data_IF_351364539104
#
_entry.id   IF_351364539104
#
_cell.length_a   1.000
_cell.length_b   1.000
_cell.length_c   1.000
_cell.angle_alpha   90.00
_cell.angle_beta   90.00
_cell.angle_gamma   90.00
#
_symmetry.space_group_name_H-M   'P 1'
#
loop_
_entity.id
_entity.type
_entity.pdbx_description
1 polymer ?
#
# COMPACT_ATOMS: atom_id res chain seq x y z
N UNK A 1 -6.81 -80.24 0.23
CA UNK A 1 -6.50 -79.00 0.77
C UNK A 1 -6.49 -78.11 -0.63
N UNK A 2 -7.67 -77.16 -0.96
CA UNK A 2 -6.96 -76.29 -2.02
C UNK A 2 -7.22 -74.78 -1.76
N UNK A 3 -5.77 -74.66 -2.36
CA UNK A 3 -5.86 -73.15 -2.20
C UNK A 3 -5.04 -72.34 -3.01
N UNK A 4 -5.81 -71.98 -4.68
CA UNK A 4 -5.53 -70.65 -5.25
C UNK A 4 -4.24 -70.28 -5.93
N UNK A 5 -4.09 -70.02 -7.12
CA UNK A 5 -3.61 -69.64 -8.33
C UNK A 5 -3.26 -68.03 -7.57
N UNK A 6 -2.52 -67.40 -7.26
CA UNK A 6 -2.21 -66.10 -7.49
C UNK A 6 -1.52 -65.56 -8.67
N UNK A 7 -1.92 -64.17 -9.88
CA UNK A 7 -1.77 -63.79 -10.75
C UNK A 7 -0.54 -63.03 -10.57
N UNK A 8 0.51 -63.00 -11.31
CA UNK A 8 1.52 -61.79 -11.51
C UNK A 8 0.64 -60.38 -12.17
N UNK A 9 1.07 -59.51 -11.37
CA UNK A 9 0.44 -58.02 -11.91
C UNK A 9 2.17 -57.36 -12.09
N UNK A 10 2.48 -57.28 -13.21
CA UNK A 10 3.74 -55.98 -13.64
C UNK A 10 3.05 -54.95 -12.99
N UNK A 11 3.72 -54.20 -12.34
CA UNK A 11 3.12 -52.46 -12.65
C UNK A 11 4.88 -51.61 -12.92
N UNK A 12 4.91 -50.99 -14.20
CA UNK A 12 6.07 -50.27 -14.56
C UNK A 12 5.87 -49.07 -13.73
N UNK A 13 7.32 -48.95 -13.82
CA UNK A 13 7.81 -47.57 -12.43
C UNK A 13 7.57 -46.52 -13.39
N UNK A 14 7.93 -45.45 -12.52
CA UNK A 14 7.07 -43.51 -12.70
C UNK A 14 7.90 -43.28 -11.08
N UNK A 15 8.93 -42.79 -10.72
CA UNK A 15 9.87 -42.09 -9.72
C UNK A 15 9.44 -40.82 -10.22
N UNK A 16 8.04 -40.84 -9.53
CA UNK A 16 7.71 -39.17 -8.99
C UNK A 16 8.93 -37.82 -8.44
N UNK A 17 9.90 -37.55 -9.22
CA UNK A 17 10.53 -36.23 -8.02
C UNK A 17 9.21 -35.42 -8.62
N UNK A 18 9.02 -35.01 -7.07
CA UNK A 18 8.10 -34.14 -6.71
C UNK A 18 8.97 -32.90 -6.60
N UNK A 19 9.05 -32.37 -7.61
CA UNK A 19 9.48 -30.89 -8.16
C UNK A 19 8.76 -29.82 -6.52
N UNK A 20 9.50 -28.97 -6.36
CA UNK A 20 8.11 -28.25 -5.52
C UNK A 20 7.69 -27.00 -6.46
N UNK A 21 6.07 -27.27 -5.93
CA UNK A 21 5.41 -26.06 -6.06
C UNK A 21 5.05 -25.43 -4.98
N UNK A 22 6.26 -24.80 -4.09
CA UNK A 22 6.12 -23.52 -3.38
C UNK A 22 5.06 -22.32 -4.46
N UNK A 23 4.65 -21.42 -3.92
CA UNK A 23 3.32 -20.91 -4.57
C UNK A 23 2.09 -20.68 -5.00
N UNK A 24 2.07 -21.44 -4.19
CA UNK A 24 0.00 -21.35 -4.42
C UNK A 24 -0.21 -19.68 -3.58
N UNK A 25 -1.01 -18.55 -3.76
CA UNK A 25 -1.47 -17.51 -2.92
C UNK A 25 -1.93 -18.01 -1.29
N UNK A 26 -1.35 -17.84 -0.39
CA UNK A 26 -1.87 -18.24 0.97
C UNK A 26 -2.86 -17.10 1.17
N UNK A 27 -4.16 -17.81 1.54
CA UNK A 27 -4.84 -16.89 1.62
C UNK A 27 -4.90 -15.84 2.82
N UNK A 28 -5.68 -14.53 2.96
CA UNK A 28 -4.71 -13.76 3.94
C UNK A 28 -5.71 -14.27 5.17
N UNK A 29 -5.57 -14.48 6.19
CA UNK A 29 -6.08 -14.88 7.36
C UNK A 29 -5.90 -13.35 8.42
N UNK A 30 -7.09 -12.36 8.44
CA UNK A 30 -7.56 -11.91 9.48
C UNK A 30 -6.11 -10.81 9.89
N UNK A 31 -5.42 -10.31 8.85
CA UNK A 31 -3.83 -9.79 8.97
C UNK A 31 -3.85 -8.43 8.50
N UNK A 32 -3.79 -7.27 8.59
CA UNK A 32 -3.76 -5.88 8.39
C UNK A 32 -2.24 -5.99 7.15
N UNK A 33 -2.02 -4.99 6.62
CA UNK A 33 -1.21 -4.79 5.24
C UNK A 33 -0.06 -4.85 6.33
N UNK A 34 0.94 -6.02 5.48
CA UNK A 34 2.16 -6.47 5.49
C UNK A 34 3.07 -5.43 4.97
N UNK A 35 4.60 -5.48 6.11
CA UNK A 35 5.47 -4.28 5.40
C UNK A 35 6.57 -5.02 6.03
N UNK A 36 7.88 -4.45 5.55
CA UNK A 36 9.23 -4.64 5.68
C UNK A 36 9.64 -3.51 6.32
N UNK A 37 10.04 -3.35 7.63
CA UNK A 37 10.81 -2.23 8.30
C UNK A 37 12.02 -2.97 8.94
N UNK A 38 13.10 -2.27 8.53
CA UNK A 38 14.60 -2.65 9.50
C UNK A 38 14.70 -4.32 9.22
N UNK A 39 14.61 -4.62 8.18
CA UNK A 39 14.39 -6.43 7.93
C UNK A 39 13.63 -7.07 7.98
N UNK A 40 12.80 -6.75 8.64
CA UNK A 40 11.27 -7.75 9.79
C UNK A 40 9.88 -7.26 9.34
N UNK A 41 9.33 -7.71 9.61
CA UNK A 41 7.94 -7.72 8.63
C UNK A 41 7.19 -7.04 10.08
N UNK A 42 6.52 -6.11 9.79
CA UNK A 42 5.44 -5.41 10.71
C UNK A 42 3.64 -5.41 9.93
N UNK A 43 3.17 -5.43 11.20
CA UNK A 43 1.47 -5.36 10.72
C UNK A 43 1.25 -3.93 10.59
N UNK A 44 0.89 -3.37 9.97
CA UNK A 44 1.36 -1.87 9.38
C UNK A 44 0.20 -1.41 10.46
N UNK A 45 -1.23 -2.19 10.57
CA UNK A 45 -3.05 -2.09 10.85
C UNK A 45 -2.57 -1.33 12.78
N UNK A 46 -1.00 -2.46 13.17
CA UNK A 46 -0.87 -1.89 14.56
C UNK A 46 -0.38 -0.97 14.71
N UNK A 47 0.88 -0.91 13.93
CA UNK A 47 2.19 0.12 14.36
C UNK A 47 2.72 0.25 13.31
N UNK A 48 3.16 1.38 13.06
CA UNK A 48 4.49 1.55 12.01
C UNK A 48 6.08 1.50 12.34
N UNK A 49 5.75 1.57 14.00
CA UNK A 49 7.09 1.51 14.73
C UNK A 49 8.13 2.18 14.63
N UNK A 50 8.36 3.24 14.30
CA UNK A 50 8.75 4.72 14.11
C UNK A 50 9.29 5.22 12.42
N UNK A 51 8.43 3.99 11.84
CA UNK A 51 8.74 4.13 10.43
C UNK A 51 7.67 5.78 10.23
N UNK A 52 8.66 6.48 8.96
CA UNK A 52 7.66 7.85 8.57
C UNK A 52 7.58 7.62 7.45
N UNK A 53 7.92 6.86 6.53
CA UNK A 53 7.75 6.54 4.73
C UNK A 53 7.40 4.91 4.33
N UNK A 54 6.39 4.97 3.91
CA UNK A 54 6.12 3.65 3.68
C UNK A 54 5.37 3.33 2.13
N UNK A 55 5.66 2.59 1.29
CA UNK A 55 5.93 2.26 0.08
C UNK A 55 5.79 1.33 -0.57
N UNK A 56 4.79 1.21 -1.30
CA UNK A 56 4.22 0.08 -1.68
C UNK A 56 5.33 -0.71 -3.18
N UNK A 57 5.61 -1.86 -2.99
CA UNK A 57 6.31 -2.38 -3.39
C UNK A 57 5.75 -3.28 -4.94
N UNK A 58 4.60 -3.76 -3.79
CA UNK A 58 3.56 -4.88 -5.10
C UNK A 58 2.52 -4.37 -4.35
N UNK A 59 1.18 -4.74 -4.84
CA UNK A 59 -0.31 -4.51 -4.46
C UNK A 59 -0.11 -5.12 -3.44
N UNK A 60 -0.23 -4.37 -1.68
CA UNK A 60 -0.76 -4.54 -0.22
C UNK A 60 0.94 -5.11 -0.06
N UNK A 61 1.60 -4.84 -0.32
CA UNK A 61 3.40 -4.97 0.25
C UNK A 61 3.68 -3.75 0.01
N UNK A 62 4.36 -3.51 1.28
CA UNK A 62 5.05 -2.17 1.66
C UNK A 62 6.61 -2.61 2.16
N UNK A 63 7.14 -1.32 2.05
CA UNK A 63 8.68 -1.07 2.51
C UNK A 63 8.69 -0.14 2.98
N UNK A 64 8.76 -0.32 4.55
CA UNK A 64 9.06 1.21 5.62
C UNK A 64 10.22 1.63 6.33
N UNK A 65 10.70 2.88 5.89
CA UNK A 65 11.99 3.89 6.32
C UNK A 65 11.50 4.33 7.25
N UNK A 66 12.35 5.46 8.12
CA UNK A 66 12.98 5.93 9.47
C UNK A 66 12.25 7.42 8.73
N UNK A 67 13.05 7.86 7.64
CA UNK A 67 12.81 9.23 7.34
C UNK A 67 12.80 9.25 5.93
N UNK A 68 13.19 10.32 4.92
CA UNK A 68 13.02 10.27 3.00
C UNK A 68 14.32 10.23 2.96
N UNK A 69 15.75 10.31 3.85
CA UNK A 69 16.79 10.42 3.60
C UNK A 69 17.08 8.56 2.99
N UNK A 70 16.77 8.15 4.62
CA UNK A 70 16.60 6.45 4.70
C UNK A 70 16.06 6.10 3.21
N UNK A 71 15.15 6.47 3.03
CA UNK A 71 14.12 6.08 1.79
C UNK A 71 14.38 6.23 0.64
N UNK A 72 15.46 7.23 0.67
CA UNK A 72 15.71 7.41 -1.76
C UNK A 72 17.30 7.15 -1.34
N UNK A 73 18.25 6.54 -0.53
CA UNK A 73 19.46 5.95 -0.16
C UNK A 73 19.03 4.32 -0.75
N UNK A 74 17.93 4.06 0.43
CA UNK A 74 17.63 2.49 -0.58
C UNK A 74 17.12 2.40 -1.51
N UNK A 75 16.34 2.99 -2.06
CA UNK A 75 15.38 2.98 -3.23
C UNK A 75 16.86 3.23 -4.79
N UNK A 76 17.40 4.19 -4.25
CA UNK A 76 18.66 4.44 -4.95
C UNK A 76 18.26 6.09 -5.53
N UNK A 77 17.34 6.56 -5.24
CA UNK A 77 16.45 7.89 -5.58
C UNK A 77 17.64 9.10 -5.81
N UNK A 78 18.00 9.77 -6.73
CA UNK A 78 18.64 11.10 -6.92
C UNK A 78 18.00 12.08 -5.98
N UNK A 79 18.82 13.19 -5.39
CA UNK A 79 18.65 14.33 -4.69
C UNK A 79 17.94 14.25 -3.30
N UNK A 80 18.16 15.11 -2.67
CA UNK A 80 17.95 15.98 -1.44
C UNK A 80 16.00 15.37 -0.99
N UNK A 81 15.72 14.36 -0.05
CA UNK A 81 14.31 15.24 0.11
C UNK A 81 14.21 16.64 0.32
N UNK A 82 13.52 17.58 -0.10
CA UNK A 82 13.68 18.74 0.65
C UNK A 82 13.46 18.82 1.81
N UNK A 83 13.99 19.86 2.26
CA UNK A 83 14.20 20.19 3.70
C UNK A 83 12.84 19.93 4.63
N UNK A 84 12.40 19.11 5.77
CA UNK A 84 10.59 19.00 5.71
C UNK A 84 10.45 20.42 6.54
N UNK A 85 9.50 20.81 5.02
CA UNK A 85 8.66 22.08 5.18
C UNK A 85 9.27 22.94 3.87
N UNK A 86 9.78 22.28 3.18
CA UNK A 86 10.52 22.95 1.72
C UNK A 86 9.53 22.45 0.32
N UNK A 87 8.46 22.39 0.00
CA UNK A 87 8.05 21.81 -0.64
C UNK A 87 8.04 20.32 -1.20
N UNK A 88 7.59 19.55 -0.54
CA UNK A 88 7.79 18.08 0.24
C UNK A 88 6.19 17.64 -0.69
N UNK A 89 5.89 17.68 -1.89
CA UNK A 89 5.07 17.48 -2.33
C UNK A 89 5.96 16.62 -3.47
N UNK A 90 7.00 17.23 -3.77
CA UNK A 90 8.10 16.63 -4.78
C UNK A 90 9.17 15.58 -3.99
N UNK A 91 8.63 15.65 -2.96
CA UNK A 91 9.00 13.72 -2.42
C UNK A 91 8.09 12.98 -3.16
N UNK A 92 7.20 12.87 -3.15
CA UNK A 92 6.16 11.81 -3.63
C UNK A 92 6.93 11.69 -5.58
N UNK A 93 7.43 10.38 -5.77
CA UNK A 93 8.06 9.41 -6.37
C UNK A 93 7.72 9.55 -7.80
N UNK A 94 7.98 9.90 -8.74
CA UNK A 94 7.29 9.69 -10.18
C UNK A 94 6.53 8.35 -10.42
N UNK A 95 5.50 8.39 -11.02
CA UNK A 95 4.17 7.24 -11.25
C UNK A 95 3.92 6.93 -9.77
N UNK A 96 3.73 7.69 -8.69
CA UNK A 96 3.29 6.64 -7.10
C UNK A 96 1.95 8.19 -7.40
N UNK A 97 0.85 7.47 -5.85
CA UNK A 97 0.17 8.54 -5.63
C UNK A 97 1.16 8.51 -4.44
N UNK A 98 0.48 9.79 -3.63
CA UNK A 98 1.47 9.82 -2.57
C UNK A 98 0.08 10.42 -1.25
N UNK A 99 0.31 10.20 0.14
CA UNK A 99 -0.87 10.82 1.35
C UNK A 99 0.02 10.94 2.35
N UNK A 100 -0.03 12.02 3.31
CA UNK A 100 0.25 12.26 3.73
C UNK A 100 -0.34 12.67 5.29
N UNK A 101 0.10 12.55 6.51
CA UNK A 101 -0.89 12.52 7.67
C UNK A 101 -1.05 14.21 8.00
N UNK A 102 -0.16 15.00 7.84
CA UNK A 102 -0.72 16.01 8.29
C UNK A 102 -0.74 16.93 6.98
N UNK A 103 -1.42 18.19 6.83
CA UNK A 103 -1.24 19.56 5.65
C UNK A 103 0.30 19.94 5.51
N UNK A 104 -0.04 20.35 3.89
CA UNK A 104 1.68 20.66 3.45
C UNK A 104 2.57 19.38 2.89
N UNK A 105 2.04 18.33 3.06
CA UNK A 105 2.66 17.35 2.77
C UNK A 105 3.75 16.90 3.92
N UNK A 106 3.26 17.27 5.03
CA UNK A 106 4.12 16.76 5.84
C UNK A 106 3.44 15.51 6.90
N UNK A 107 4.63 15.50 8.22
CA UNK A 107 4.15 13.54 8.91
C UNK A 107 4.70 12.95 7.49
N UNK A 108 4.29 11.39 8.50
CA UNK A 108 4.35 10.36 7.95
C UNK A 108 3.48 10.00 5.82
N UNK A 109 4.16 9.69 5.81
CA UNK A 109 4.12 9.48 4.16
C UNK A 109 3.73 7.84 3.71
N UNK A 110 2.32 7.77 2.77
CA UNK A 110 2.35 6.59 2.05
C UNK A 110 2.06 6.56 0.57
N UNK A 111 3.69 5.70 -0.42
CA UNK A 111 3.00 5.63 -1.28
C UNK A 111 2.70 4.33 -2.15
N UNK A 112 1.60 4.99 -2.75
CA UNK A 112 0.94 3.28 -3.97
C UNK A 112 0.96 3.93 -5.23
N UNK A 113 1.05 2.83 -6.01
CA UNK A 113 1.35 2.56 -7.29
C UNK A 113 0.31 2.01 -8.05
N UNK A 114 0.23 0.48 -7.73
CA UNK A 114 -0.67 -0.58 -7.84
C UNK A 114 -2.25 -0.06 -8.07
N UNK A 115 -2.88 -0.44 -9.63
CA UNK A 115 -4.02 -0.07 -9.65
C UNK A 115 -5.28 -0.85 -8.47
N UNK A 116 -6.04 -0.48 -8.11
CA UNK A 116 -7.15 -1.12 -7.38
C UNK A 116 -6.81 -0.61 -6.23
N UNK A 117 -7.87 -0.83 -5.25
CA UNK A 117 -8.38 -0.44 -4.08
C UNK A 117 -7.55 -0.33 -2.96
N UNK A 118 -7.25 0.67 -2.22
CA UNK A 118 -6.44 0.98 -0.93
C UNK A 118 -7.42 1.57 0.05
N UNK A 119 -7.42 0.60 1.24
CA UNK A 119 -8.00 0.96 2.26
C UNK A 119 -7.02 1.24 3.22
N UNK A 120 -7.38 2.71 3.65
CA UNK A 120 -6.11 3.22 4.53
C UNK A 120 -6.08 2.72 5.67
N UNK A 121 -7.10 2.19 6.64
CA UNK A 121 -7.27 1.56 7.70
C UNK A 121 -6.94 0.56 8.09
N UNK A 122 -6.12 -0.06 6.60
CA UNK A 122 -5.65 -1.41 6.71
C UNK A 122 -4.04 -1.17 7.19
N UNK A 123 -3.47 -0.01 7.07
CA UNK A 123 -2.29 0.45 7.41
C UNK A 123 -2.18 1.06 8.86
N UNK A 124 -3.24 1.97 9.27
CA UNK A 124 -3.59 1.86 10.28
C UNK A 124 -5.08 2.43 10.98
N UNK A 125 -5.51 2.24 12.02
CA UNK A 125 -6.65 3.11 12.13
C UNK A 125 -6.68 4.58 12.20
N UNK A 126 -4.91 4.77 12.79
CA UNK A 126 -4.75 6.22 12.53
C UNK A 126 -4.57 7.31 11.52
N UNK A 127 -3.98 6.39 10.57
CA UNK A 127 -3.54 7.12 8.79
C UNK A 127 -5.12 7.57 8.00
N UNK A 128 -6.12 6.51 8.13
CA UNK A 128 -7.53 6.54 7.95
C UNK A 128 -7.90 7.58 8.14
N UNK A 129 -7.93 8.26 9.31
CA UNK A 129 -8.49 9.60 10.45
C UNK A 129 -6.97 10.32 9.77
N UNK A 130 -6.40 10.62 9.49
CA UNK A 130 -5.27 11.76 9.62
C UNK A 130 -4.84 12.10 8.03
N UNK A 131 -5.15 11.55 6.75
CA UNK A 131 -4.76 11.86 5.20
C UNK A 131 -5.31 13.35 5.29
N UNK A 132 -4.20 14.19 5.30
CA UNK A 132 -4.43 15.70 5.28
C UNK A 132 -3.95 16.29 3.97
N UNK A 133 -3.07 15.76 3.26
CA UNK A 133 -2.68 16.04 2.12
C UNK A 133 -2.40 14.82 1.48
N UNK A 134 -2.13 14.96 -0.13
CA UNK A 134 -1.79 14.59 -1.33
C UNK A 134 -1.03 14.64 -2.57
N UNK A 135 -0.74 13.90 -3.06
CA UNK A 135 -0.04 14.14 -4.36
C UNK A 135 -0.43 13.17 -5.57
N UNK A 136 -0.99 13.20 -6.55
CA UNK A 136 -1.33 12.33 -7.59
C UNK A 136 0.00 12.49 -8.86
N UNK A 137 1.33 11.91 -8.31
CA UNK A 137 2.15 11.97 -9.41
C UNK A 137 2.27 10.71 -10.66
N UNK A 138 1.10 10.17 -10.69
CA UNK A 138 0.87 8.97 -11.35
C UNK A 138 0.42 9.63 -12.88
N UNK A 139 0.55 8.83 -13.74
CA UNK A 139 0.51 9.19 -15.42
C UNK A 139 -1.17 9.07 -15.20
N UNK A 140 -1.94 8.04 -14.58
CA UNK A 140 -3.11 8.05 -13.86
C UNK A 140 -4.43 8.59 -13.09
N UNK A 141 -5.45 8.58 -13.13
CA UNK A 141 -6.27 9.51 -12.19
C UNK A 141 -6.40 8.63 -10.84
N UNK A 142 -7.15 8.92 -9.62
CA UNK A 142 -7.22 8.05 -8.73
C UNK A 142 -8.70 9.19 -7.79
N UNK A 143 -9.07 8.43 -7.01
CA UNK A 143 -10.76 8.35 -6.64
C UNK A 143 -10.15 8.63 -5.03
N UNK A 144 -10.48 9.26 -4.46
CA UNK A 144 -10.39 9.13 -2.53
C UNK A 144 -11.86 9.54 -2.42
N UNK A 145 -11.72 8.44 -1.42
CA UNK A 145 -13.39 8.08 -0.94
C UNK A 145 -13.11 8.29 0.48
N UNK A 146 -14.52 9.03 0.90
CA UNK A 146 -14.88 9.14 2.54
C UNK A 146 -16.00 7.72 2.73
N UNK A 147 -15.78 6.56 3.84
CA UNK A 147 -16.55 5.62 3.37
C UNK A 147 -17.93 5.80 3.95
N UNK A 148 -18.59 6.42 3.93
CA UNK A 148 -20.07 6.99 4.33
C UNK A 148 -20.99 7.67 3.34
N UNK A 149 -20.31 7.91 2.39
CA UNK A 149 -20.89 8.32 0.98
C UNK A 149 -20.11 7.38 0.03
N UNK A 150 -20.82 7.14 -1.29
CA UNK A 150 -20.49 6.90 -2.66
C UNK A 150 -20.06 7.61 -3.26
N UNK A 151 -19.75 8.75 -2.76
CA UNK A 151 -19.38 10.08 -3.57
C UNK A 151 -17.78 10.12 -3.32
N UNK A 152 -17.18 11.10 -4.51
CA UNK A 152 -15.72 10.92 -4.40
C UNK A 152 -14.89 11.95 -5.24
N UNK A 153 -13.66 12.84 -4.04
CA UNK A 153 -12.42 13.20 -5.26
C UNK A 153 -11.93 13.20 -5.97
N UNK A 154 -11.96 13.80 -7.22
CA UNK A 154 -10.93 12.88 -8.15
C UNK A 154 -9.94 13.56 -8.19
N UNK A 155 -8.64 12.95 -8.31
CA UNK A 155 -7.54 13.45 -8.07
C UNK A 155 -7.03 12.69 -9.76
N UNK A 156 -6.80 14.39 -10.30
CA UNK A 156 -6.16 13.97 -12.16
C UNK A 156 -4.73 13.66 -11.88
N UNK A 157 -4.16 12.62 -13.01
CA UNK A 157 -2.62 12.24 -12.77
C UNK A 157 -1.91 13.70 -13.09
N UNK A 158 -0.83 13.29 -13.00
CA UNK A 158 0.32 14.33 -13.21
C UNK A 158 0.48 15.59 -12.35
N UNK A 159 0.07 15.59 -10.95
CA UNK A 159 0.27 16.78 -9.89
C UNK A 159 -0.83 17.25 -9.48
N UNK A 160 -2.27 16.91 -9.34
CA UNK A 160 -3.66 17.00 -8.56
C UNK A 160 -2.91 17.31 -7.02
N UNK A 161 -3.10 17.90 -6.45
CA UNK A 161 -3.31 18.08 -5.07
C UNK A 161 -3.75 19.09 -4.42
N UNK A 162 -5.33 19.02 -3.84
CA UNK A 162 -5.88 20.58 -3.96
C UNK A 162 -5.96 20.22 -1.59
N UNK A 163 -6.26 21.54 -1.48
CA UNK A 163 -6.62 21.67 -0.03
C UNK A 163 -7.65 21.24 0.59
N UNK A 164 -7.58 19.66 1.10
CA UNK A 164 -8.03 18.95 1.64
C UNK A 164 -9.46 20.13 2.65
N UNK A 165 -8.93 20.95 3.46
CA UNK A 165 -9.52 21.71 3.89
C UNK A 165 -10.93 22.31 3.65
N UNK A 166 -10.77 22.75 2.21
CA UNK A 166 -11.99 23.45 1.34
C UNK A 166 -12.80 22.64 0.67
N UNK A 167 -12.02 21.31 0.31
CA UNK A 167 -13.10 20.23 0.28
C UNK A 167 -14.42 20.06 0.67
N UNK A 168 -15.09 20.34 0.60
CA UNK A 168 -16.57 20.06 1.65
C UNK A 168 -18.06 19.33 0.64
N UNK A 169 -17.77 18.91 -0.62
CA UNK A 169 -19.02 18.54 -1.43
C UNK A 169 -19.28 17.47 -1.40
N UNK A 170 -18.24 16.31 -1.04
CA UNK A 170 -18.39 14.83 -0.97
C UNK A 170 -18.27 13.91 0.55
N UNK A 171 -18.10 14.87 1.28
CA UNK A 171 -18.26 14.11 2.86
C UNK A 171 -19.32 14.11 3.67
N UNK A 172 -19.17 12.99 4.36
CA UNK A 172 -20.34 12.81 5.31
C UNK A 172 -20.77 14.42 6.72
N UNK A 173 -19.65 14.90 6.70
CA UNK A 173 -19.57 15.90 7.87
C UNK A 173 -18.36 17.10 6.99
N UNK A 174 -18.46 18.28 6.86
CA UNK A 174 -17.11 19.14 7.28
C UNK A 174 -16.44 19.00 5.54
N UNK A 175 -15.12 18.58 5.77
CA UNK A 175 -14.49 18.67 4.63
C UNK A 175 -13.49 17.21 4.85
N UNK A 176 -12.28 16.81 3.45
CA UNK A 176 -12.24 15.92 3.27
C UNK A 176 -10.77 15.52 4.51
N UNK A 177 -10.42 16.42 5.12
CA UNK A 177 -9.87 16.90 5.77
C UNK A 177 -9.67 15.48 6.97
N UNK A 178 -8.71 14.43 6.96
CA UNK A 178 -8.80 13.52 8.41
C UNK A 178 -10.29 12.56 7.63
N UNK A 179 -10.99 12.45 6.45
CA UNK A 179 -11.79 12.08 6.10
C UNK A 179 -11.70 10.60 5.06
N UNK A 180 -10.46 10.31 4.76
CA UNK A 180 -10.20 9.45 3.20
C UNK A 180 -9.71 8.27 3.68
N UNK A 181 -11.07 7.10 3.53
CA UNK A 181 -10.82 5.90 3.99
C UNK A 181 -10.13 4.92 2.99
N UNK A 182 -10.32 5.60 1.77
CA UNK A 182 -10.30 4.50 1.01
C UNK A 182 -9.81 5.03 -0.47
N UNK A 183 -8.80 4.54 -1.29
CA UNK A 183 -8.07 5.02 -2.44
C UNK A 183 -8.40 4.31 -3.50
N UNK A 184 -9.02 4.67 -4.81
CA UNK A 184 -9.11 3.98 -5.96
C UNK A 184 -8.01 4.74 -6.80
N UNK A 185 -6.82 4.00 -7.13
CA UNK A 185 -6.02 3.87 -7.94
C UNK A 185 -6.43 3.14 -9.53
N UNK A 186 -6.54 4.20 -10.50
CA UNK A 186 -6.73 3.52 -11.91
C UNK A 186 -5.34 3.10 -12.64
#
# INVERSE_FOLDING_TARGET
>A
MALTVLSTSVLLGGTVTAAQADNAPQAKDGSGVQAVYKGRSIDMSKSWEGATVCVEQTYGEYRCYDDDAAYRDAEGLAGPASDVGVSAWDDCRSGYFCIWEDKNYAGRRVEGRAPGMHYLQDLTPSFANQGSSFYNNRSTNAHLLDGCTSDYLHADGRGYSPDLTQEDRLVCSGNYNDKIDQILLF
#
